data_IF_554655661015
#
_entry.id   IF_554655661015
#
_cell.length_a   1.000
_cell.length_b   1.000
_cell.length_c   1.000
_cell.angle_alpha   90.00
_cell.angle_beta   90.00
_cell.angle_gamma   90.00
#
_symmetry.space_group_name_H-M   'P 1'
#
loop_
_entity.id
_entity.type
_entity.pdbx_description
1 polymer ?
#
# COMPACT_ATOMS: atom_id res chain seq x y z
N UNK A 1 24.65 21.71 14.04
CA UNK A 1 24.76 20.93 12.65
C UNK A 1 24.44 19.72 12.60
N UNK A 2 23.57 19.51 14.21
CA UNK A 2 22.93 17.74 14.13
C UNK A 2 21.55 18.24 13.67
N UNK A 3 20.63 19.31 13.68
CA UNK A 3 19.34 19.54 13.29
C UNK A 3 19.41 19.27 11.71
N UNK A 4 20.21 19.63 11.04
CA UNK A 4 20.13 19.44 9.44
C UNK A 4 20.33 18.24 8.98
N UNK A 5 21.37 17.11 10.13
CA UNK A 5 21.67 15.58 9.42
C UNK A 5 20.64 14.79 9.51
N UNK A 6 19.39 14.95 10.87
CA UNK A 6 18.58 14.59 11.40
C UNK A 6 17.48 14.61 10.47
N UNK A 7 17.26 15.81 9.74
CA UNK A 7 16.27 16.03 8.49
C UNK A 7 16.38 15.34 7.16
N UNK A 8 17.95 15.41 6.49
CA UNK A 8 18.46 14.33 5.60
C UNK A 8 17.89 13.14 5.76
N UNK A 9 18.25 12.27 6.89
CA UNK A 9 18.13 11.15 7.14
C UNK A 9 16.74 10.89 7.01
N UNK A 10 16.04 12.18 7.99
CA UNK A 10 14.29 11.48 7.66
C UNK A 10 13.80 11.73 6.25
N UNK A 11 14.54 12.43 5.66
CA UNK A 11 14.09 12.34 3.51
C UNK A 11 14.34 11.55 3.32
N UNK A 12 15.56 11.00 3.21
CA UNK A 12 16.27 9.28 2.42
C UNK A 12 15.26 8.70 3.03
N UNK A 13 15.03 8.30 4.35
CA UNK A 13 14.16 6.71 4.74
C UNK A 13 12.66 7.04 4.25
N UNK A 14 11.94 8.32 4.01
CA UNK A 14 10.98 9.05 3.36
C UNK A 14 10.85 8.71 1.58
N UNK A 15 11.75 8.50 1.00
CA UNK A 15 11.72 8.84 -0.46
C UNK A 15 11.80 6.91 -0.25
N UNK A 16 12.82 6.25 0.56
CA UNK A 16 12.92 4.89 0.33
C UNK A 16 11.84 3.82 0.65
N UNK A 17 10.72 4.02 1.23
CA UNK A 17 9.68 3.99 1.34
C UNK A 17 8.58 4.28 0.81
N UNK A 18 8.60 5.47 -0.03
CA UNK A 18 7.75 5.83 -1.21
C UNK A 18 8.03 4.95 -2.22
N UNK A 19 9.24 4.70 -2.48
CA UNK A 19 9.89 4.22 -3.50
C UNK A 19 9.47 2.79 -3.78
N UNK A 20 9.49 2.04 -2.55
CA UNK A 20 9.47 0.86 -2.50
C UNK A 20 7.98 0.29 -2.68
N UNK A 21 6.93 1.31 -2.10
CA UNK A 21 5.46 1.53 -2.55
C UNK A 21 4.81 1.29 -3.77
N UNK A 22 5.97 1.81 -4.71
CA UNK A 22 6.09 2.52 -5.65
C UNK A 22 5.76 1.07 -6.93
N UNK A 23 7.54 0.73 -6.61
CA UNK A 23 7.85 -0.36 -7.07
C UNK A 23 7.10 -1.87 -6.62
N UNK A 24 6.34 -1.40 -5.30
CA UNK A 24 5.73 -2.99 -5.01
C UNK A 24 4.34 -2.64 -5.80
N UNK A 25 3.62 -1.62 -6.46
CA UNK A 25 2.47 -1.16 -6.59
C UNK A 25 2.50 -1.74 -7.92
N UNK A 26 3.36 -1.52 -8.87
CA UNK A 26 3.92 -1.44 -10.49
C UNK A 26 4.17 -2.98 -10.87
N UNK A 27 4.53 -3.54 -9.74
CA UNK A 27 4.93 -5.16 -9.69
C UNK A 27 3.26 -6.16 -9.23
N UNK A 28 2.44 -5.39 -8.79
CA UNK A 28 0.86 -6.11 -8.17
C UNK A 28 0.14 -5.98 -9.12
N UNK A 29 0.03 -4.62 -9.73
CA UNK A 29 -1.09 -4.09 -11.36
C UNK A 29 -1.27 -5.54 -11.76
N UNK A 30 -0.46 -6.07 -12.53
CA UNK A 30 -1.16 -7.14 -13.71
C UNK A 30 -1.87 -7.90 -13.06
N UNK A 31 -1.67 -8.64 -11.57
CA UNK A 31 -2.29 -9.77 -10.75
C UNK A 31 -3.36 -9.26 -10.37
N UNK A 32 -3.42 -7.26 -10.50
CA UNK A 32 -4.91 -6.72 -9.76
C UNK A 32 -5.95 -7.04 -10.81
N UNK A 33 -5.25 -6.39 -12.48
CA UNK A 33 -6.23 -5.87 -13.45
C UNK A 33 -6.40 -7.87 -13.66
N UNK A 34 -5.96 -8.64 -13.34
CA UNK A 34 -6.89 -10.05 -13.92
C UNK A 34 -7.93 -9.98 -13.22
N UNK A 35 -7.88 -10.02 -11.40
CA UNK A 35 -8.87 -9.59 -10.98
C UNK A 35 -9.85 -9.10 -10.91
N UNK A 36 -9.36 -7.38 -11.16
CA UNK A 36 -10.39 -6.39 -12.01
C UNK A 36 -11.12 -7.16 -12.83
N UNK A 37 -10.55 -7.38 -13.99
CA UNK A 37 -11.18 -7.84 -15.69
C UNK A 37 -12.78 -8.73 -15.70
N UNK A 38 -11.87 -9.72 -14.28
CA UNK A 38 -12.85 -11.29 -14.18
C UNK A 38 -14.13 -10.72 -13.40
N UNK A 39 -13.92 -9.67 -12.72
CA UNK A 39 -14.90 -9.28 -11.73
C UNK A 39 -15.71 -8.16 -12.64
N UNK A 40 -15.16 -7.43 -13.52
CA UNK A 40 -16.09 -6.40 -14.20
C UNK A 40 -16.80 -7.19 -15.60
N UNK A 41 -16.29 -7.83 -16.06
CA UNK A 41 -16.96 -8.92 -17.20
C UNK A 41 -18.02 -10.19 -16.69
N UNK A 42 -17.32 -10.44 -15.28
CA UNK A 42 -18.71 -11.36 -14.98
C UNK A 42 -18.32 -12.98 -15.42
N UNK A 43 -16.59 -12.93 -15.46
CA UNK A 43 -15.63 -14.44 -16.34
C UNK A 43 -15.16 -14.93 -15.04
N UNK A 44 -14.79 -15.86 -14.99
CA UNK A 44 -13.78 -17.55 -14.47
C UNK A 44 -12.23 -16.88 -14.38
N UNK A 45 -11.74 -16.91 -12.93
CA UNK A 45 -10.16 -16.27 -12.86
C UNK A 45 -9.42 -18.09 -13.12
N UNK A 46 -8.52 -18.16 -14.14
CA UNK A 46 -7.88 -19.11 -13.64
C UNK A 46 -7.17 -19.98 -12.83
N UNK A 47 -7.00 -21.31 -12.44
CA UNK A 47 -6.25 -21.81 -11.26
C UNK A 47 -5.17 -20.49 -11.49
N UNK A 48 -4.32 -21.17 -12.25
CA UNK A 48 -2.74 -20.79 -11.81
C UNK A 48 -2.93 -19.00 -11.56
N UNK A 49 -3.84 -17.99 -12.30
CA UNK A 49 -3.80 -17.36 -11.58
C UNK A 49 -4.19 -16.28 -10.62
N UNK A 50 -4.79 -17.79 -9.58
CA UNK A 50 -5.40 -17.23 -8.48
C UNK A 50 -4.08 -18.05 -7.78
N UNK A 51 -3.00 -19.02 -7.87
CA UNK A 51 -1.71 -19.54 -7.60
C UNK A 51 -0.85 -18.06 -7.27
N UNK A 52 -0.94 -17.72 -8.47
CA UNK A 52 0.13 -16.79 -8.39
C UNK A 52 0.27 -15.52 -7.99
N UNK A 53 -1.50 -15.00 -7.89
CA UNK A 53 -1.62 -14.11 -7.06
C UNK A 53 -1.77 -14.05 -5.70
N UNK A 54 -1.97 -14.87 -5.14
CA UNK A 54 -1.63 -15.36 -3.77
C UNK A 54 -0.61 -14.99 -3.32
N UNK A 55 0.36 -15.24 -3.78
CA UNK A 55 2.10 -15.44 -3.49
C UNK A 55 1.91 -13.83 -3.35
N UNK A 56 1.94 -13.56 -4.21
CA UNK A 56 2.37 -11.82 -4.98
C UNK A 56 1.46 -10.96 -4.23
N UNK A 57 0.48 -10.93 -3.64
CA UNK A 57 -0.27 -10.15 -2.77
C UNK A 57 0.16 -10.19 -1.44
N UNK A 58 0.29 -11.40 -1.07
CA UNK A 58 0.74 -12.03 0.64
C UNK A 58 2.22 -10.89 0.65
N UNK A 59 2.91 -10.72 -0.36
CA UNK A 59 4.15 -10.28 -0.43
C UNK A 59 4.58 -8.85 -0.35
N UNK A 60 3.27 -8.73 -1.12
CA UNK A 60 2.64 -6.78 -1.20
C UNK A 60 2.08 -6.77 0.39
N UNK A 61 1.56 -7.05 0.76
CA UNK A 61 1.01 -7.25 2.01
C UNK A 61 1.86 -7.16 3.04
N UNK A 62 2.91 -7.81 3.26
CA UNK A 62 3.85 -8.04 3.77
C UNK A 62 5.10 -6.87 4.31
N UNK A 63 5.56 -6.48 2.58
CA UNK A 63 6.28 -5.14 2.31
C UNK A 63 5.23 -3.56 3.04
N UNK A 64 4.27 -3.53 2.77
CA UNK A 64 3.61 -2.69 2.87
C UNK A 64 3.59 -2.52 4.14
N UNK A 65 3.31 -3.60 5.07
CA UNK A 65 3.61 -3.65 6.43
C UNK A 65 4.52 -3.42 6.97
N UNK A 66 5.92 -3.60 6.54
CA UNK A 66 6.97 -3.33 6.84
C UNK A 66 7.59 -2.14 6.62
N UNK A 67 7.10 -1.54 5.51
CA UNK A 67 7.07 0.09 5.30
C UNK A 67 6.23 1.23 5.99
N UNK A 68 5.31 0.27 6.69
CA UNK A 68 4.24 1.13 8.10
C UNK A 68 5.30 1.07 8.98
N UNK A 69 5.44 -0.35 9.76
CA UNK A 69 6.78 0.02 10.74
C UNK A 69 7.89 0.83 10.35
N UNK A 70 8.46 1.28 9.09
CA UNK A 70 9.49 2.31 9.25
C UNK A 70 9.07 3.44 9.84
N UNK A 71 8.19 3.78 8.78
CA UNK A 71 7.56 5.18 9.61
C UNK A 71 7.14 5.02 10.79
N UNK A 72 6.65 4.57 11.38
CA UNK A 72 6.01 4.34 12.92
C UNK A 72 7.44 4.81 13.73
N UNK A 73 8.55 4.22 13.65
CA UNK A 73 9.54 4.17 14.24
C UNK A 73 10.48 5.37 14.05
N UNK A 74 10.15 6.27 13.02
CA UNK A 74 10.84 7.34 12.32
C UNK A 74 10.61 8.50 12.90
N UNK A 75 11.39 8.77 13.53
CA UNK A 75 11.79 10.41 14.12
C UNK A 75 11.23 11.61 13.24
N UNK A 76 10.29 12.21 13.53
CA UNK A 76 10.21 13.31 12.73
C UNK A 76 10.87 14.24 13.13
N UNK A 77 11.03 15.73 12.51
CA UNK A 77 11.15 16.96 13.51
C UNK A 77 9.84 17.76 14.39
N UNK A 78 10.22 17.99 14.86
CA UNK A 78 9.11 18.91 15.66
C UNK A 78 8.02 19.68 14.40
N UNK A 79 9.01 20.76 13.98
CA UNK A 79 8.08 21.46 12.74
C UNK A 79 7.24 20.68 11.54
N UNK A 80 7.32 19.04 11.52
CA UNK A 80 6.57 18.54 10.83
C UNK A 80 6.21 17.35 11.20
N UNK A 81 6.37 16.87 12.31
CA UNK A 81 5.30 15.75 13.25
C UNK A 81 4.15 15.72 13.23
N UNK A 82 3.38 16.83 13.16
CA UNK A 82 1.92 16.64 12.97
C UNK A 82 1.69 16.26 11.51
N UNK A 83 2.78 16.61 10.27
CA UNK A 83 2.29 16.21 9.13
C UNK A 83 2.36 14.72 9.13
N UNK A 84 3.56 14.69 9.62
CA UNK A 84 4.28 13.12 9.71
C UNK A 84 3.06 11.79 10.53
N UNK A 85 2.74 12.16 11.41
CA UNK A 85 1.43 11.63 11.92
C UNK A 85 0.39 11.60 11.24
N UNK A 86 -0.12 12.36 10.21
CA UNK A 86 -0.91 12.16 9.38
C UNK A 86 -0.31 10.88 8.14
N UNK A 87 0.58 11.39 7.67
CA UNK A 87 1.15 10.30 6.42
C UNK A 87 1.21 8.82 7.49
N UNK A 88 1.52 8.66 8.51
CA UNK A 88 1.52 7.30 9.12
C UNK A 88 0.27 6.74 9.18
N UNK A 89 -0.54 7.61 9.71
CA UNK A 89 -2.20 7.13 9.68
C UNK A 89 -2.37 6.57 8.06
N UNK A 90 -2.67 7.85 7.31
CA UNK A 90 -2.89 7.40 5.63
C UNK A 90 -2.64 6.11 5.29
N UNK A 91 -0.93 6.10 5.45
CA UNK A 91 -0.24 4.88 5.22
C UNK A 91 -0.97 3.52 5.91
N UNK A 92 -1.18 3.80 6.83
CA UNK A 92 -1.93 2.34 7.50
C UNK A 92 -3.27 1.90 6.91
N UNK A 93 -4.19 3.43 6.55
CA UNK A 93 -5.16 2.91 5.84
C UNK A 93 -4.88 2.37 4.65
N UNK A 94 -4.21 2.68 3.89
CA UNK A 94 -3.54 2.04 2.81
C UNK A 94 -3.39 0.53 3.06
N UNK A 95 -2.24 0.32 3.86
CA UNK A 95 -1.80 -1.14 4.22
C UNK A 95 -3.11 -1.99 4.80
N UNK A 96 -4.36 -1.63 5.29
CA UNK A 96 -5.43 -2.50 5.65
C UNK A 96 -6.40 -2.65 4.35
N UNK A 97 -5.88 -1.59 3.79
CA UNK A 97 -7.20 -1.69 2.41
C UNK A 97 -6.36 -2.81 1.63
N UNK A 98 -5.44 -2.48 1.44
CA UNK A 98 -4.14 -4.11 0.37
C UNK A 98 -4.39 -5.67 1.04
N UNK A 99 -4.40 -5.25 2.54
CA UNK A 99 -4.68 -6.44 3.22
C UNK A 99 -6.37 -7.27 3.50
N UNK A 100 -6.73 -6.12 3.13
CA UNK A 100 -8.47 -6.46 3.15
C UNK A 100 -8.83 -6.80 1.54
N UNK A 101 -8.17 -6.07 0.63
CA UNK A 101 -8.15 -7.00 -1.01
C UNK A 101 -7.63 -8.27 -1.30
N UNK A 102 -6.66 -8.62 -0.91
CA UNK A 102 -6.26 -10.24 -0.45
C UNK A 102 -6.81 -10.97 0.06
N UNK A 103 -8.03 -10.30 0.95
CA UNK A 103 -8.54 -11.20 2.50
C UNK A 103 -10.02 -11.48 1.05
N UNK A 104 -9.92 -10.61 0.77
CA UNK A 104 -11.63 -10.51 -0.24
C UNK A 104 -11.44 -11.73 -1.24
N UNK A 105 -9.94 -12.86 -1.53
CA UNK A 105 -10.07 -13.62 -2.06
C UNK A 105 -10.11 -14.71 -1.98
N UNK A 106 -10.55 -15.80 -1.97
CA UNK A 106 -10.56 -17.30 -1.48
C UNK A 106 -9.72 -18.20 -2.28
N UNK A 107 -8.63 -18.22 -2.04
CA UNK A 107 -7.66 -18.56 -3.02
C UNK A 107 -7.37 -20.12 -3.19
N UNK A 108 -8.49 -20.93 -2.24
CA UNK A 108 -8.04 -22.41 -1.88
C UNK A 108 -9.91 -22.93 -2.88
N UNK A 109 -11.27 -21.73 -2.40
CA UNK A 109 -12.32 -22.08 -3.05
C UNK A 109 -12.37 -21.51 -4.35
N UNK A 110 -11.24 -20.68 -5.04
CA UNK A 110 -11.23 -20.10 -6.16
C UNK A 110 -12.28 -19.11 -6.67
N UNK A 111 -12.71 -18.31 -5.18
CA UNK A 111 -14.22 -17.44 -5.30
C UNK A 111 -13.15 -15.67 -5.32
N UNK A 112 -14.05 -15.04 -5.47
CA UNK A 112 -13.56 -13.46 -5.16
C UNK A 112 -15.14 -13.05 -4.57
N UNK A 113 -14.89 -12.66 -3.24
CA UNK A 113 -15.85 -11.45 -2.67
C UNK A 113 -15.97 -10.30 -3.46
N UNK A 114 -16.35 -9.83 -4.58
CA UNK A 114 -16.35 -8.93 -5.66
C UNK A 114 -16.68 -7.49 -4.76
N UNK A 115 -17.93 -7.70 -3.64
CA UNK A 115 -18.09 -6.19 -2.71
C UNK A 115 -17.12 -5.71 -1.96
N UNK A 116 -16.55 -7.09 -1.55
CA UNK A 116 -15.32 -6.37 -0.16
C UNK A 116 -14.09 -5.95 -1.54
N UNK A 117 -14.14 -7.10 -2.43
CA UNK A 117 -12.61 -6.63 -3.58
C UNK A 117 -12.95 -4.56 -3.91
N UNK A 118 -13.90 -4.29 -4.32
CA UNK A 118 -14.31 -2.79 -4.65
C UNK A 118 -13.80 -2.01 -3.46
N UNK A 119 -14.71 -2.46 -2.48
CA UNK A 119 -14.51 -1.92 -1.01
C UNK A 119 -12.91 -1.42 -0.82
N UNK A 120 -12.17 -2.73 -0.66
CA UNK A 120 -11.28 -2.74 -0.86
C UNK A 120 -9.75 -1.47 -1.91
N UNK A 121 -10.37 -1.62 -2.80
CA UNK A 121 -9.97 -0.98 -4.24
C UNK A 121 -10.06 0.66 -3.56
N UNK A 122 -10.69 0.76 -3.18
CA UNK A 122 -11.51 2.53 -3.01
C UNK A 122 -11.02 2.77 -1.61
N UNK A 123 -10.68 2.60 -0.62
CA UNK A 123 -10.35 2.43 0.30
C UNK A 123 -8.69 2.41 0.22
N UNK A 124 -7.84 1.63 -0.27
CA UNK A 124 -6.68 1.92 -0.80
C UNK A 124 -5.93 3.17 -1.94
N UNK A 125 -7.03 3.15 -3.00
CA UNK A 125 -7.15 4.38 -3.37
C UNK A 125 -6.83 5.99 -2.98
N UNK A 126 -7.99 6.10 -2.32
CA UNK A 126 -8.06 7.17 -1.34
C UNK A 126 -7.32 7.36 -0.43
N UNK A 127 -6.38 6.25 0.17
CA UNK A 127 -5.52 6.32 1.23
C UNK A 127 -4.45 6.67 0.44
N UNK A 128 -4.10 6.23 -0.76
CA UNK A 128 -2.41 6.98 -1.49
C UNK A 128 -2.70 7.98 -2.10
N UNK A 129 -4.26 8.91 -1.87
CA UNK A 129 -4.16 10.14 -2.38
C UNK A 129 -3.76 11.20 -1.28
N UNK A 130 -3.97 10.34 0.17
CA UNK A 130 -3.68 11.39 1.29
C UNK A 130 -2.03 10.95 1.63
N UNK A 131 -1.40 9.80 1.30
CA UNK A 131 -0.07 9.46 1.53
C UNK A 131 0.57 11.00 0.53
N UNK A 132 0.53 10.92 -0.81
CA UNK A 132 0.91 11.78 -1.76
C UNK A 132 0.57 13.41 -1.61
N UNK A 133 -0.26 13.19 -1.08
CA UNK A 133 -0.73 14.94 -0.02
C UNK A 133 0.58 15.18 0.77
N UNK A 134 0.16 14.15 1.96
CA UNK A 134 1.15 14.06 3.05
C UNK A 134 2.99 14.34 2.47
N UNK A 135 3.27 13.62 1.61
CA UNK A 135 4.47 13.66 1.29
C UNK A 135 4.66 14.69 0.94
N UNK A 136 3.77 15.29 -0.30
CA UNK A 136 4.12 16.47 -0.71
C UNK A 136 4.29 17.81 0.05
N UNK A 137 3.42 17.60 1.49
CA UNK A 137 3.77 18.60 2.58
C UNK A 137 4.76 18.84 2.94
N UNK A 138 5.68 17.39 3.25
CA UNK A 138 6.93 17.07 4.11
C UNK A 138 7.97 17.36 3.38
N UNK A 139 7.78 17.45 1.54
CA UNK A 139 8.99 17.93 0.61
C UNK A 139 9.21 19.33 0.09
N UNK A 140 8.43 20.08 0.69
CA UNK A 140 7.91 21.33 0.57
C UNK A 140 9.22 22.25 1.38
#
# INVERSE_FOLDING_TARGET
MKRRADFGRYVSILAEVMETTENMGEKLNPFFETFRKAIDEGKDISPEDYDKTKAEFENGVELYENNLRKLQGLEAPIAIIGVHKKLVGAYRRFYEGCAHMNSSIDYAGRWVDAEQFDVSEKEQGNAMDDIARFVKKIMR
#
